data_IF_942493513283
#
_entry.id   IF_942493513283
#
_cell.length_a   1.000
_cell.length_b   1.000
_cell.length_c   1.000
_cell.angle_alpha   90.00
_cell.angle_beta   90.00
_cell.angle_gamma   90.00
#
_symmetry.space_group_name_H-M   'P 1'
#
loop_
_entity.id
_entity.type
_entity.pdbx_description
1 polymer ?
#
# COMPACT_ATOMS: atom_id res chain seq x y z
N UNK A 1 -32.81 17.97 16.28
CA UNK A 1 -31.60 18.51 16.08
C UNK A 1 -30.27 17.48 15.27
N UNK A 2 -30.72 17.49 13.92
CA UNK A 2 -29.91 16.81 13.15
C UNK A 2 -28.52 16.28 13.14
N UNK A 3 -27.95 15.62 13.84
CA UNK A 3 -26.29 15.44 13.61
C UNK A 3 -26.11 15.63 11.85
N UNK A 4 -25.15 16.68 11.92
CA UNK A 4 -24.34 16.94 10.93
C UNK A 4 -23.36 16.72 10.33
N UNK A 5 -23.52 15.24 9.92
CA UNK A 5 -22.03 14.66 9.66
C UNK A 5 -21.11 15.22 8.74
N UNK A 6 -20.14 15.63 9.61
CA UNK A 6 -18.57 16.28 8.93
C UNK A 6 -18.58 15.81 7.53
N UNK A 7 -18.15 16.40 6.17
CA UNK A 7 -17.79 15.61 5.01
C UNK A 7 -16.53 14.96 5.40
N UNK A 8 -16.51 13.71 5.02
CA UNK A 8 -15.69 12.92 5.29
C UNK A 8 -14.18 13.08 4.11
N UNK A 9 -13.39 13.84 4.76
CA UNK A 9 -12.35 14.57 3.97
C UNK A 9 -11.89 13.43 3.23
N UNK A 10 -12.17 13.69 1.69
CA UNK A 10 -11.74 13.06 0.99
C UNK A 10 -9.92 13.32 1.01
N UNK A 11 -9.29 12.30 1.28
CA UNK A 11 -7.78 12.39 1.57
C UNK A 11 -7.48 11.82 -0.12
N UNK A 12 -6.88 12.32 -1.12
CA UNK A 12 -6.57 11.93 -2.09
C UNK A 12 -5.39 10.93 -1.87
N UNK A 13 -5.41 9.61 -1.86
CA UNK A 13 -4.07 9.06 -2.02
C UNK A 13 -3.20 9.09 -2.90
N UNK A 14 -1.92 9.81 -2.26
CA UNK A 14 -0.74 10.05 -3.20
C UNK A 14 -0.79 8.76 -3.55
N UNK A 15 -0.35 8.73 -5.40
CA UNK A 15 0.79 7.48 -6.09
C UNK A 15 1.75 7.74 -6.69
N UNK A 16 3.10 6.69 -6.75
CA UNK A 16 3.81 7.55 -7.70
C UNK A 16 4.08 6.15 -8.67
N UNK A 17 5.57 6.36 -9.61
CA UNK A 17 5.72 6.02 -10.57
C UNK A 17 6.74 4.54 -9.78
N UNK A 18 6.67 3.69 -10.41
CA UNK A 18 7.93 2.49 -9.88
C UNK A 18 9.28 2.96 -9.60
N UNK A 19 9.56 3.66 -10.66
CA UNK A 19 11.34 4.79 -11.01
C UNK A 19 11.13 5.34 -9.20
N UNK A 20 10.20 5.81 -9.11
CA UNK A 20 10.30 6.91 -7.66
C UNK A 20 10.09 5.95 -6.41
N UNK A 21 9.59 5.05 -6.89
CA UNK A 21 9.24 4.25 -5.18
C UNK A 21 11.07 3.11 -5.31
N UNK A 22 11.46 3.16 -6.35
CA UNK A 22 12.53 2.29 -6.46
C UNK A 22 13.46 3.12 -5.17
N UNK A 23 13.64 4.57 -6.05
CA UNK A 23 14.33 5.85 -5.09
C UNK A 23 14.13 6.29 -3.68
N UNK A 24 12.69 6.00 -3.46
CA UNK A 24 12.68 6.41 -1.99
C UNK A 24 12.78 5.47 -1.35
N UNK A 25 12.33 3.85 -1.59
CA UNK A 25 12.46 3.01 -0.30
C UNK A 25 14.02 2.62 -0.61
N UNK A 26 14.89 2.70 -1.92
CA UNK A 26 16.16 2.23 -1.72
C UNK A 26 16.22 1.02 -2.60
N UNK A 27 15.11 0.32 -3.08
CA UNK A 27 15.06 -1.08 -3.51
C UNK A 27 14.90 -1.03 -5.69
N UNK A 28 15.37 -2.25 -5.84
CA UNK A 28 15.56 -2.40 -6.96
C UNK A 28 14.19 -2.35 -7.91
N UNK A 29 14.14 -2.42 -8.99
CA UNK A 29 12.82 -2.49 -9.45
C UNK A 29 11.62 -3.59 -9.46
N UNK A 30 13.09 -5.14 -9.26
CA UNK A 30 12.75 -6.32 -9.18
C UNK A 30 12.12 -6.57 -7.69
N UNK A 31 12.02 -5.63 -6.79
CA UNK A 31 12.25 -6.09 -5.80
C UNK A 31 10.86 -5.60 -5.30
N UNK A 32 10.60 -4.06 -6.17
CA UNK A 32 9.02 -3.51 -5.91
C UNK A 32 8.23 -4.32 -6.69
N UNK A 33 8.41 -5.29 -8.32
CA UNK A 33 7.08 -6.03 -8.76
C UNK A 33 7.23 -7.38 -7.85
N UNK A 34 8.35 -7.99 -7.19
CA UNK A 34 7.55 -8.91 -5.91
C UNK A 34 6.92 -8.69 -4.86
N UNK A 35 7.02 -7.54 -4.00
CA UNK A 35 6.36 -6.69 -3.44
C UNK A 35 4.61 -6.29 -4.26
N UNK A 36 4.43 -5.97 -5.53
CA UNK A 36 2.99 -6.34 -5.95
C UNK A 36 2.69 -7.47 -6.24
N UNK A 37 3.71 -8.51 -6.84
CA UNK A 37 3.08 -9.63 -6.53
C UNK A 37 2.59 -10.83 -5.72
N UNK A 38 2.80 -10.16 -4.47
CA UNK A 38 3.19 -10.71 -2.58
C UNK A 38 2.01 -9.69 -2.24
N UNK A 39 1.38 -9.09 -2.66
CA UNK A 39 0.25 -7.99 -2.08
C UNK A 39 0.52 -7.12 -1.32
N UNK A 40 2.11 -6.60 -0.92
CA UNK A 40 2.33 -6.20 -0.07
C UNK A 40 2.39 -4.63 -0.21
N UNK A 41 2.13 -4.30 -1.37
CA UNK A 41 1.67 -3.08 -1.71
C UNK A 41 0.74 -2.63 -2.62
N UNK A 42 -0.05 -1.66 -2.64
CA UNK A 42 -1.37 -1.52 -3.25
C UNK A 42 -0.82 -0.34 -4.69
N UNK A 43 -1.48 -0.66 -5.62
CA UNK A 43 -1.16 -0.03 -6.85
C UNK A 43 -2.62 -0.06 -7.38
N UNK A 44 -2.64 0.83 -8.80
CA UNK A 44 -3.66 0.89 -9.62
C UNK A 44 -2.83 0.86 -10.70
N UNK A 45 -3.72 0.51 -12.15
CA UNK A 45 -3.22 0.90 -13.54
C UNK A 45 -3.65 1.57 -13.95
N UNK A 46 -3.32 2.75 -14.77
CA UNK A 46 -4.05 3.93 -15.67
C UNK A 46 -4.27 3.04 -16.78
N UNK A 47 -5.29 4.27 -17.52
CA UNK A 47 -5.97 3.52 -18.37
C UNK A 47 -4.99 3.25 -19.81
N UNK A 48 -3.22 3.27 -20.10
CA UNK A 48 -2.71 3.52 -20.50
C UNK A 48 -1.58 2.43 -20.25
N UNK A 49 -1.92 1.19 -19.60
CA UNK A 49 -1.40 0.29 -18.52
C UNK A 49 -0.18 0.64 -17.48
N UNK A 50 0.24 1.75 -16.79
CA UNK A 50 1.13 2.63 -16.21
C UNK A 50 1.05 1.78 -15.03
N UNK A 51 1.65 1.44 -14.04
CA UNK A 51 1.54 1.18 -12.71
C UNK A 51 2.20 2.45 -12.30
N UNK A 52 0.62 2.54 -10.78
CA UNK A 52 0.86 3.65 -9.79
C UNK A 52 1.29 2.87 -8.27
N UNK A 53 1.96 3.03 -7.89
CA UNK A 53 2.08 2.70 -6.69
C UNK A 53 1.62 3.73 -4.90
N UNK A 54 0.63 3.30 -4.30
CA UNK A 54 0.43 4.27 -3.16
C UNK A 54 1.09 4.19 -2.19
N UNK A 55 1.72 5.79 -2.10
CA UNK A 55 3.07 5.80 -1.06
C UNK A 55 2.99 5.29 0.02
N UNK A 56 1.42 5.38 0.90
CA UNK A 56 1.30 5.38 1.86
C UNK A 56 1.85 3.72 2.25
N UNK A 57 1.30 2.78 1.54
CA UNK A 57 1.46 1.44 1.59
C UNK A 57 3.18 0.89 1.17
N UNK A 58 4.17 2.18 1.01
CA UNK A 58 5.75 1.36 0.34
C UNK A 58 6.48 1.24 1.63
N UNK A 59 6.21 1.86 2.81
CA UNK A 59 6.67 2.16 3.95
C UNK A 59 6.51 0.53 4.90
N UNK A 60 7.56 -0.59 4.58
CA UNK A 60 6.77 -1.25 5.36
C UNK A 60 7.64 -0.45 7.22
N UNK A 61 6.81 -1.16 8.03
CA UNK A 61 7.54 -1.14 9.23
C UNK A 61 8.52 -2.33 8.64
N UNK A 62 9.78 -2.71 9.57
CA UNK A 62 10.37 -3.91 9.42
C UNK A 62 9.68 -4.29 10.93
N UNK A 63 8.36 -5.19 9.80
CA UNK A 63 8.03 -6.14 11.06
C UNK A 63 8.92 -7.27 10.72
N UNK A 64 10.01 -7.53 11.62
CA UNK A 64 10.13 -9.02 12.26
C UNK A 64 9.43 -10.04 11.39
N UNK A 65 9.39 -11.04 10.57
CA UNK A 65 8.27 -12.14 10.43
C UNK A 65 7.52 -12.17 11.53
N UNK A 66 6.18 -11.96 11.45
CA UNK A 66 5.08 -12.14 11.98
C UNK A 66 3.61 -12.06 11.42
N UNK A 67 3.57 -13.08 10.58
CA UNK A 67 2.04 -13.79 10.01
C UNK A 67 0.79 -12.40 11.43
N UNK A 68 0.47 -11.80 11.05
CA UNK A 68 -0.61 -11.12 11.56
C UNK A 68 -2.30 -11.50 10.68
N UNK A 69 -1.90 -12.96 10.42
CA UNK A 69 -3.20 -13.08 9.95
C UNK A 69 -3.37 -14.85 9.96
N UNK A 70 -2.82 -15.14 11.64
CA UNK A 70 -2.60 -16.49 12.13
C UNK A 70 -3.27 -16.51 13.32
N UNK A 71 -3.79 -15.41 14.20
CA UNK A 71 -3.76 -14.92 15.79
C UNK A 71 -5.27 -15.01 16.02
N UNK A 72 -6.59 -14.90 14.94
CA UNK A 72 -7.95 -14.93 15.56
C UNK A 72 -8.79 -16.05 15.47
N UNK A 73 -7.90 -17.19 14.93
CA UNK A 73 -8.70 -18.93 15.31
C UNK A 73 -7.95 -19.84 15.93
N UNK A 74 -8.03 -19.24 17.29
CA UNK A 74 -7.51 -20.21 18.37
C UNK A 74 -8.08 -19.73 19.38
N UNK A 75 -9.38 -19.39 19.80
CA UNK A 75 -10.03 -19.15 20.84
C UNK A 75 -11.15 -19.22 20.66
N UNK A 76 -11.65 -20.79 20.21
CA UNK A 76 -13.30 -21.09 20.27
C UNK A 76 -12.82 -23.02 20.32
#
# INVERSE_FOLDING_TARGET
MGQMRAPEMIVDRKTISIMKACELVGVSRRTIYNWIASGKVEYVRTAGGSVRIFVDTLWREPTTGASEVAAFEADR
#
